data_IF_418940225587
#
_entry.id   IF_418940225587
#
_cell.length_a   1.000
_cell.length_b   1.000
_cell.length_c   1.000
_cell.angle_alpha   90.00
_cell.angle_beta   90.00
_cell.angle_gamma   90.00
#
_symmetry.space_group_name_H-M   'P 1'
#
loop_
_entity.id
_entity.type
_entity.pdbx_description
1 polymer ?
#
# COMPACT_ATOMS: atom_id res chain seq x y z
N UNK A 1 -12.11 2.55 -16.25
CA UNK A 1 -10.97 1.92 -15.62
C UNK A 1 -9.57 2.93 -15.70
N UNK A 2 -9.65 3.44 -14.55
CA UNK A 2 -8.48 4.24 -14.92
C UNK A 2 -7.05 4.40 -14.20
N UNK A 3 -7.49 2.86 -13.22
CA UNK A 3 -6.44 2.30 -12.12
C UNK A 3 -6.54 1.33 -11.86
N UNK A 4 -5.74 0.49 -12.09
CA UNK A 4 -5.52 -0.93 -11.30
C UNK A 4 -3.68 -0.75 -10.78
N UNK A 5 -4.23 -0.21 -9.53
CA UNK A 5 -3.06 0.12 -8.33
C UNK A 5 -2.20 -1.37 -8.26
N UNK A 6 -2.64 -2.42 -8.47
CA UNK A 6 -2.05 -3.72 -8.00
C UNK A 6 -2.11 -5.08 -9.29
N UNK A 7 -1.65 -4.21 -10.05
CA UNK A 7 -1.82 -4.97 -11.32
C UNK A 7 -1.00 -6.54 -11.19
N UNK A 8 -1.09 -7.04 -11.14
CA UNK A 8 -0.25 -8.52 -12.25
C UNK A 8 0.57 -9.01 -12.89
N UNK A 9 1.71 -8.44 -12.98
CA UNK A 9 2.00 -8.88 -14.90
C UNK A 9 1.45 -10.20 -14.93
N UNK A 10 1.22 -10.19 -15.77
CA UNK A 10 0.77 -12.00 -16.55
C UNK A 10 2.05 -13.02 -16.67
N UNK A 11 3.15 -12.58 -15.83
CA UNK A 11 4.49 -13.66 -15.20
C UNK A 11 4.12 -14.04 -13.95
N UNK A 12 3.73 -15.11 -14.01
CA UNK A 12 3.14 -16.70 -12.53
C UNK A 12 4.26 -15.85 -11.54
N UNK A 13 5.42 -15.77 -11.98
CA UNK A 13 6.17 -16.29 -11.12
C UNK A 13 7.00 -15.12 -9.82
N UNK A 14 5.71 -14.18 -9.76
CA UNK A 14 6.76 -13.03 -9.30
C UNK A 14 5.79 -12.51 -7.73
N UNK A 15 6.70 -12.49 -6.78
CA UNK A 15 5.53 -12.20 -5.82
C UNK A 15 5.24 -10.47 -5.93
N UNK A 16 4.02 -10.22 -5.29
CA UNK A 16 3.46 -8.50 -5.22
C UNK A 16 4.41 -7.76 -4.67
N UNK A 17 5.06 -8.64 -3.49
CA UNK A 17 5.76 -7.65 -2.60
C UNK A 17 7.13 -8.92 -2.08
N UNK A 18 8.10 -7.95 -2.07
CA UNK A 18 9.31 -9.25 -1.56
C UNK A 18 10.48 -8.13 0.13
N UNK A 19 10.00 -9.04 0.68
CA UNK A 19 10.81 -8.63 2.18
C UNK A 19 12.62 -9.18 1.90
N UNK A 20 13.54 -7.99 2.34
CA UNK A 20 14.79 -8.29 2.42
C UNK A 20 15.39 -8.26 3.89
N UNK A 21 15.83 -9.24 4.92
CA UNK A 21 16.02 -8.93 5.82
C UNK A 21 17.68 -7.69 5.52
N UNK A 22 17.73 -6.78 6.95
CA UNK A 22 19.00 -6.21 6.65
C UNK A 22 19.57 -5.93 8.23
N UNK A 23 20.86 -6.70 8.59
CA UNK A 23 21.39 -6.87 9.67
C UNK A 23 23.16 -6.58 9.48
N UNK A 24 23.23 -7.03 7.91
CA UNK A 24 24.88 -7.13 8.01
C UNK A 24 24.63 -6.50 6.35
N UNK A 25 26.33 -6.46 5.75
CA UNK A 25 26.85 -5.65 4.63
C UNK A 25 25.90 -6.67 3.34
N UNK A 26 25.94 -7.91 3.45
CA UNK A 26 25.72 -8.70 2.37
C UNK A 26 24.19 -8.57 1.77
N UNK A 27 23.58 -8.20 2.80
CA UNK A 27 21.90 -8.55 2.17
C UNK A 27 21.54 -7.10 2.15
N UNK A 28 22.38 -5.98 2.26
CA UNK A 28 21.90 -4.46 1.70
C UNK A 28 22.64 -4.98 0.25
N UNK A 29 23.89 -5.70 -0.23
CA UNK A 29 23.95 -5.87 -1.48
C UNK A 29 22.83 -7.01 -2.29
N UNK A 30 22.15 -7.58 -1.42
CA UNK A 30 20.74 -8.31 -1.83
C UNK A 30 20.04 -7.56 -2.06
N UNK A 31 19.46 -6.53 -1.02
CA UNK A 31 18.29 -5.82 -0.83
C UNK A 31 18.11 -4.77 -2.69
N UNK A 32 19.75 -4.37 -2.87
CA UNK A 32 20.04 -3.73 -4.09
C UNK A 32 19.64 -3.97 -5.47
N UNK A 33 20.12 -5.26 -5.58
CA UNK A 33 20.38 -6.22 -7.06
C UNK A 33 18.56 -6.85 -7.19
N UNK A 34 18.19 -7.34 -5.78
CA UNK A 34 16.78 -7.43 -6.24
C UNK A 34 15.75 -6.05 -6.69
N UNK A 35 16.25 -4.54 -6.23
CA UNK A 35 16.01 -3.41 -6.43
C UNK A 35 16.09 -3.16 -8.17
N UNK A 36 17.64 -3.37 -8.34
CA UNK A 36 17.99 -3.42 -9.87
C UNK A 36 17.15 -4.70 -10.89
N UNK A 37 16.94 -5.77 -10.71
CA UNK A 37 16.30 -7.05 -11.11
C UNK A 37 15.05 -6.68 -11.79
N UNK A 38 14.35 -5.59 -10.22
CA UNK A 38 12.85 -5.16 -10.51
C UNK A 38 12.89 -3.90 -11.37
N UNK A 39 13.74 -3.31 -10.85
CA UNK A 39 14.12 -1.92 -12.34
C UNK A 39 13.89 -2.23 -13.55
N UNK A 40 14.17 -2.89 -14.17
CA UNK A 40 15.07 -3.55 -14.98
C UNK A 40 13.77 -4.35 -16.00
N UNK A 41 13.24 -5.64 -15.16
CA UNK A 41 11.79 -5.74 -15.79
C UNK A 41 10.68 -5.31 -15.57
N UNK A 42 10.39 -3.88 -15.37
CA UNK A 42 9.81 -2.84 -15.51
C UNK A 42 9.78 -1.59 -16.18
N UNK A 43 11.05 -1.61 -16.91
CA UNK A 43 11.17 -0.69 -18.13
C UNK A 43 12.25 0.45 -17.80
N UNK A 44 12.93 0.22 -16.41
CA UNK A 44 13.81 2.03 -15.68
C UNK A 44 15.03 1.61 -16.36
N UNK A 45 15.31 2.58 -16.90
CA UNK A 45 16.41 3.17 -17.72
C UNK A 45 17.58 3.22 -16.47
N UNK A 46 18.84 3.56 -17.12
CA UNK A 46 20.60 2.87 -16.02
C UNK A 46 20.32 3.99 -15.58
N UNK A 47 19.52 5.20 -15.59
CA UNK A 47 19.70 6.86 -14.49
C UNK A 47 18.88 6.61 -13.21
N UNK A 48 17.82 5.87 -13.45
CA UNK A 48 16.44 5.30 -12.39
C UNK A 48 16.86 4.00 -11.78
N UNK A 49 17.46 3.04 -12.55
CA UNK A 49 18.36 1.86 -12.07
C UNK A 49 19.45 2.37 -10.89
N UNK A 50 20.07 3.10 -11.58
CA UNK A 50 21.16 3.82 -10.16
C UNK A 50 20.57 4.68 -9.24
N UNK A 51 19.93 5.59 -9.48
CA UNK A 51 18.90 6.55 -8.19
C UNK A 51 18.38 5.54 -7.23
N UNK A 52 17.18 4.23 -7.40
CA UNK A 52 17.08 3.00 -6.94
C UNK A 52 18.37 2.67 -6.27
N UNK A 53 19.32 2.31 -6.94
CA UNK A 53 20.09 1.30 -6.26
C UNK A 53 20.86 2.45 -5.12
N UNK A 54 20.97 3.52 -5.21
CA UNK A 54 21.59 4.66 -4.31
C UNK A 54 20.47 4.72 -2.99
N UNK A 55 18.92 5.17 -3.18
CA UNK A 55 18.47 5.00 -2.37
C UNK A 55 18.33 3.50 -1.01
N UNK A 56 18.40 2.51 -2.03
CA UNK A 56 18.13 0.89 -1.32
C UNK A 56 19.25 0.92 -0.24
N UNK A 57 20.35 1.47 -1.17
CA UNK A 57 22.03 1.42 -0.29
C UNK A 57 22.16 2.26 0.87
N UNK A 58 21.40 3.31 0.99
CA UNK A 58 21.41 4.37 2.09
C UNK A 58 20.46 3.81 3.19
N UNK A 59 19.14 3.73 2.79
CA UNK A 59 18.27 3.08 3.72
C UNK A 59 18.54 2.31 4.29
N UNK A 60 18.76 0.94 3.83
CA UNK A 60 20.04 -0.04 4.35
C UNK A 60 20.84 0.13 5.46
N UNK A 61 21.82 0.92 4.63
CA UNK A 61 23.15 1.30 5.47
C UNK A 61 22.52 1.85 7.13
N UNK A 62 21.58 2.80 6.99
CA UNK A 62 20.72 3.46 8.12
C UNK A 62 20.00 2.54 9.01
N UNK A 63 19.29 1.63 8.20
CA UNK A 63 19.23 0.78 9.25
C UNK A 63 20.51 -0.22 10.13
N UNK A 64 21.09 -0.81 9.45
CA UNK A 64 22.87 -0.94 10.11
C UNK A 64 23.66 -0.26 11.24
N UNK A 65 23.40 0.78 10.71
CA UNK A 65 24.17 1.74 11.54
C UNK A 65 23.49 2.37 12.96
N UNK A 66 22.19 2.46 12.76
CA UNK A 66 21.16 2.92 13.67
C UNK A 66 19.96 2.02 14.55
N UNK A 67 19.98 0.65 14.01
CA UNK A 67 18.71 -0.12 14.65
C UNK A 67 19.21 -1.04 14.47
N UNK A 68 20.57 -1.51 13.78
CA UNK A 68 21.56 -2.90 13.69
C UNK A 68 20.28 -4.58 13.23
N UNK A 69 19.19 -3.85 12.87
CA UNK A 69 18.57 -4.96 12.37
C UNK A 69 16.89 -4.06 11.79
N UNK A 70 16.82 -4.92 10.52
CA UNK A 70 15.35 -3.95 10.21
C UNK A 70 15.30 -5.11 8.57
N UNK A 71 14.21 -4.54 7.85
CA UNK A 71 13.90 -5.15 6.25
C UNK A 71 14.02 -3.92 5.41
N UNK A 72 13.66 -4.21 3.92
CA UNK A 72 13.38 -3.65 2.91
C UNK A 72 12.03 -4.27 2.10
N UNK A 73 10.99 -3.63 2.30
CA UNK A 73 10.08 -4.38 1.36
C UNK A 73 10.33 -3.57 -0.23
N UNK A 74 10.22 -4.27 -1.33
CA UNK A 74 10.06 -4.20 -2.72
C UNK A 74 8.76 -4.26 -3.08
N UNK A 75 8.35 -3.28 -3.69
CA UNK A 75 6.89 -3.62 -5.02
C UNK A 75 6.98 -3.24 -6.16
N UNK A 76 6.19 -3.34 -7.23
CA UNK A 76 5.71 -2.46 -7.98
C UNK A 76 4.81 -1.50 -7.68
N UNK A 77 4.47 -0.55 -8.28
CA UNK A 77 3.27 0.45 -8.32
C UNK A 77 3.17 0.84 -9.58
N UNK A 78 1.83 1.11 -9.40
CA UNK A 78 1.51 1.48 -10.85
C UNK A 78 0.63 3.02 -10.56
N UNK A 79 0.69 4.07 -11.21
CA UNK A 79 -0.11 5.34 -11.29
C UNK A 79 -0.27 5.80 -13.03
N UNK A 80 -1.67 6.08 -13.09
CA UNK A 80 -1.81 6.85 -14.46
C UNK A 80 -0.95 5.83 -15.44
N UNK A 81 -0.73 4.55 -15.62
CA UNK A 81 -0.56 3.76 -16.68
C UNK A 81 1.77 4.12 -16.65
N UNK A 82 1.93 4.67 -15.36
CA UNK A 82 3.40 5.14 -15.03
C UNK A 82 3.64 3.66 -14.18
N UNK A 83 4.85 2.88 -14.34
CA UNK A 83 5.34 2.30 -13.18
C UNK A 83 6.43 2.70 -12.77
N UNK A 84 6.59 2.48 -11.08
CA UNK A 84 7.24 2.54 -10.12
C UNK A 84 7.92 1.59 -9.14
N UNK A 85 8.66 1.69 -8.36
CA UNK A 85 9.08 0.92 -7.29
C UNK A 85 8.90 1.83 -6.03
N UNK A 86 8.14 0.94 -5.28
CA UNK A 86 7.76 1.87 -3.47
C UNK A 86 8.93 0.84 -3.22
N UNK A 87 9.48 1.47 -2.32
CA UNK A 87 10.55 0.99 -1.00
C UNK A 87 10.44 1.26 0.27
N UNK A 88 9.99 0.42 0.87
CA UNK A 88 9.38 0.32 2.66
C UNK A 88 11.27 0.42 2.94
N UNK A 89 11.68 1.22 4.23
CA UNK A 89 12.55 0.82 4.78
C UNK A 89 12.04 0.68 6.02
N UNK A 90 12.15 -0.83 7.02
CA UNK A 90 11.31 -0.35 8.24
C UNK A 90 12.33 -1.04 9.23
N UNK A 91 12.86 -0.64 10.44
CA UNK A 91 13.32 -0.74 11.63
C UNK A 91 12.30 -0.32 13.01
N UNK A 92 13.36 -1.25 14.01
CA UNK A 92 12.64 -1.76 15.02
C UNK A 92 13.51 -0.97 15.99
N UNK A 93 14.80 0.02 15.34
CA UNK A 93 15.23 0.97 16.82
C UNK A 93 15.04 2.43 17.16
N UNK A 94 15.81 2.76 17.66
CA UNK A 94 15.21 3.83 19.45
C UNK A 94 14.53 4.53 18.53
N UNK A 95 14.59 4.96 17.13
CA UNK A 95 13.25 5.85 16.48
C UNK A 95 14.08 7.60 16.96
N UNK A 96 13.44 8.39 16.41
CA UNK A 96 14.00 9.73 16.50
C UNK A 96 12.84 10.43 16.75
N UNK A 97 13.20 11.53 17.74
CA UNK A 97 12.95 12.97 18.01
C UNK A 97 12.19 13.80 16.87
N UNK A 98 11.43 14.67 17.20
CA UNK A 98 11.67 16.14 16.56
C UNK A 98 11.32 16.26 15.07
N UNK A 99 11.47 15.29 14.44
CA UNK A 99 11.39 14.92 12.52
C UNK A 99 10.52 15.23 12.17
N UNK A 100 9.19 15.37 12.49
CA UNK A 100 7.63 16.27 12.06
C UNK A 100 7.99 17.93 11.60
N UNK A 101 8.63 18.28 13.17
CA UNK A 101 9.10 19.50 13.08
C UNK A 101 9.96 20.35 11.77
N UNK A 102 10.69 19.65 11.13
CA UNK A 102 11.59 19.55 10.46
C UNK A 102 11.51 19.35 9.20
N UNK A 103 10.11 18.93 9.05
CA UNK A 103 9.42 18.76 7.83
C UNK A 103 8.19 19.42 7.11
N UNK A 104 7.33 20.02 7.97
CA UNK A 104 6.31 20.91 7.73
C UNK A 104 7.12 22.52 7.41
N UNK A 105 7.74 22.72 8.11
CA UNK A 105 8.60 23.94 8.21
C UNK A 105 8.62 24.74 6.62
N UNK A 106 8.94 23.57 5.67
CA UNK A 106 9.08 24.31 4.56
C UNK A 106 10.29 25.39 3.59
N UNK A 107 10.85 25.74 5.04
CA UNK A 107 11.97 26.60 5.14
C UNK A 107 12.92 26.44 6.23
N UNK A 108 13.99 26.07 5.78
CA UNK A 108 15.48 26.27 6.89
C UNK A 108 15.03 26.13 8.40
N UNK A 109 15.82 25.22 8.95
CA UNK A 109 17.30 25.54 9.23
C UNK A 109 18.27 23.98 9.37
N UNK A 110 19.04 24.05 9.22
CA UNK A 110 20.52 23.62 9.38
C UNK A 110 20.43 22.58 10.61
N UNK A 111 20.02 21.61 10.66
CA UNK A 111 19.94 20.39 11.14
C UNK A 111 19.47 18.97 10.16
N UNK A 112 21.31 19.17 9.60
CA UNK A 112 21.62 17.94 8.65
C UNK A 112 20.95 16.84 9.00
N UNK A 113 19.55 16.63 8.19
CA UNK A 113 19.15 14.96 7.83
C UNK A 113 20.97 14.36 7.41
N UNK A 114 21.53 13.36 8.19
CA UNK A 114 23.04 12.87 7.83
C UNK A 114 22.60 12.72 6.18
N UNK A 115 23.69 12.87 5.76
CA UNK A 115 24.10 13.04 4.03
C UNK A 115 23.23 11.76 3.51
N UNK A 116 22.94 11.07 3.92
CA UNK A 116 22.25 10.05 3.56
C UNK A 116 20.71 9.93 3.17
N UNK A 117 20.54 10.35 4.53
CA UNK A 117 18.48 10.71 4.64
C UNK A 117 18.28 11.85 3.08
N UNK A 118 19.80 12.92 3.23
CA UNK A 118 19.26 13.92 2.35
C UNK A 118 19.74 13.43 0.76
N UNK A 119 20.30 12.71 0.78
CA UNK A 119 20.11 11.88 -0.85
C UNK A 119 19.10 11.03 -1.16
N UNK A 120 18.11 10.64 -0.18
CA UNK A 120 17.19 9.55 -0.54
C UNK A 120 16.14 10.28 -0.69
N UNK A 121 15.71 11.23 -0.15
CA UNK A 121 14.92 12.49 -0.42
C UNK A 121 15.04 13.21 -1.23
N UNK A 122 16.14 13.14 -2.33
CA UNK A 122 16.74 14.12 -3.33
C UNK A 122 16.08 13.21 -4.78
N UNK A 123 16.73 12.31 -4.34
CA UNK A 123 16.53 11.08 -5.29
C UNK A 123 15.34 10.01 -5.53
N UNK A 124 14.26 10.22 -4.66
CA UNK A 124 13.04 10.02 -4.72
C UNK A 124 12.25 11.07 -5.33
N UNK A 125 10.90 10.28 -5.85
CA UNK A 125 9.66 11.40 -6.42
C UNK A 125 9.04 11.40 -5.24
N UNK A 126 8.48 10.17 -4.62
CA UNK A 126 8.10 10.28 -3.24
C UNK A 126 8.90 9.96 -1.79
N UNK A 127 8.33 10.64 -0.79
CA UNK A 127 9.04 10.60 0.33
C UNK A 127 8.24 10.87 1.46
N UNK A 128 8.25 9.77 2.34
CA UNK A 128 7.57 10.23 3.61
C UNK A 128 8.70 9.37 4.56
N UNK A 129 8.01 9.52 6.24
CA UNK A 129 8.96 9.02 7.03
C UNK A 129 7.90 9.13 8.50
N UNK A 130 7.98 8.22 8.69
CA UNK A 130 7.28 7.93 10.01
C UNK A 130 8.58 7.47 11.51
N UNK A 131 8.38 8.30 12.66
CA UNK A 131 9.83 7.35 13.35
C UNK A 131 9.19 8.55 15.04
N UNK A 132 9.14 7.94 15.66
CA UNK A 132 9.02 8.16 17.10
C UNK A 132 9.98 7.70 18.35
N UNK A 133 10.40 8.22 19.46
CA UNK A 133 11.33 7.49 20.61
C UNK A 133 10.56 6.26 20.71
N UNK A 134 11.48 4.97 21.16
CA UNK A 134 11.04 3.80 20.76
C UNK A 134 10.49 3.18 20.37
N UNK A 135 10.09 3.88 18.98
CA UNK A 135 8.80 3.34 17.62
C UNK A 135 9.67 2.88 16.97
N UNK A 136 10.91 2.64 16.58
CA UNK A 136 11.86 2.62 15.33
C UNK A 136 11.50 3.85 14.20
N UNK A 137 11.83 3.66 13.45
CA UNK A 137 11.48 4.21 12.38
C UNK A 137 11.13 3.41 10.76
N UNK A 138 10.43 4.16 9.83
CA UNK A 138 9.83 3.49 8.91
C UNK A 138 9.76 4.28 8.13
N UNK A 139 10.52 4.45 6.89
CA UNK A 139 10.82 5.02 5.50
C UNK A 139 9.79 4.62 4.15
N UNK A 140 9.45 5.29 3.68
CA UNK A 140 8.64 5.00 2.50
C UNK A 140 9.30 5.91 1.02
N UNK A 141 9.89 5.71 -0.40
CA UNK A 141 10.22 6.35 -1.12
C UNK A 141 9.68 5.55 -2.51
N UNK A 142 9.43 6.19 -3.63
CA UNK A 142 8.83 5.79 -5.04
C UNK A 142 9.90 6.73 -6.00
N UNK A 143 10.15 5.52 -6.55
CA UNK A 143 11.07 6.07 -7.86
C UNK A 143 9.84 5.50 -8.95
N UNK A 144 9.57 6.85 -10.08
CA UNK A 144 8.61 6.47 -10.79
C UNK A 144 9.29 5.90 -12.17
N UNK A 145 9.47 5.42 -13.16
CA UNK A 145 9.98 5.36 -14.49
C UNK A 145 9.67 6.80 -15.55
N UNK A 146 10.49 6.85 -16.89
CA UNK A 146 10.71 7.82 -17.60
C UNK A 146 9.23 8.02 -18.65
N UNK A 147 8.35 7.72 -18.22
CA UNK A 147 7.51 8.20 -18.98
C UNK A 147 6.54 9.32 -18.12
N UNK A 148 6.59 9.58 -16.68
CA UNK A 148 6.63 10.93 -16.13
C UNK A 148 7.93 11.54 -16.65
N UNK A 149 7.08 12.40 -17.09
CA UNK A 149 7.84 14.52 -17.39
C UNK A 149 8.01 15.36 -16.23
N UNK A 150 9.43 14.63 -14.97
CA UNK A 150 9.95 14.57 -13.99
C UNK A 150 8.48 14.61 -12.99
N UNK A 151 7.25 14.99 -13.25
CA UNK A 151 6.25 15.00 -12.21
C UNK A 151 5.69 13.64 -11.80
N UNK A 152 5.59 13.68 -10.39
CA UNK A 152 4.80 12.60 -9.79
C UNK A 152 3.61 12.43 -10.61
N UNK A 153 3.30 11.14 -11.43
CA UNK A 153 1.91 10.80 -11.93
C UNK A 153 0.58 11.23 -11.16
N UNK A 154 -0.34 11.94 -11.85
CA UNK A 154 -1.44 12.29 -11.09
C UNK A 154 -1.88 11.30 -10.08
N UNK A 155 -2.21 11.78 -9.50
CA UNK A 155 -2.97 10.70 -8.44
C UNK A 155 -4.05 10.82 -8.63
N UNK A 156 -5.48 9.56 -9.01
CA UNK A 156 -6.76 9.81 -8.63
C UNK A 156 -6.53 10.25 -6.90
N UNK A 157 -7.81 10.91 -7.17
CA UNK A 157 -7.79 11.61 -5.42
C UNK A 157 -8.15 10.13 -3.92
N UNK A 158 -7.01 9.33 -4.23
CA UNK A 158 -7.21 8.39 -3.35
C UNK A 158 -5.71 8.32 -3.23
N UNK A 159 -4.81 7.84 -1.59
CA UNK A 159 -3.71 7.67 -1.41
C UNK A 159 -4.07 6.03 -1.22
N UNK A 160 -2.71 5.04 -1.58
CA UNK A 160 -3.22 4.04 -0.89
C UNK A 160 -1.75 3.19 -0.74
N UNK A 161 -1.62 2.33 0.27
CA UNK A 161 -0.82 1.97 0.94
C UNK A 161 -0.88 0.49 1.28
N UNK A 162 -0.29 -0.55 0.56
CA UNK A 162 0.34 -1.98 1.07
C UNK A 162 1.31 -2.59 1.61
N UNK A 163 0.98 -3.66 3.07
CA UNK A 163 2.12 -4.84 2.65
C UNK A 163 1.27 -6.27 2.40
N UNK A 164 2.14 -6.92 1.90
CA UNK A 164 1.56 -7.87 1.57
C UNK A 164 2.32 -8.97 0.81
N UNK A 165 2.49 -9.89 2.09
CA UNK A 165 3.86 -10.68 2.30
C UNK A 165 3.63 -12.03 2.50
N UNK A 166 4.17 -13.12 1.97
CA UNK A 166 4.24 -14.73 2.36
C UNK A 166 4.57 -14.50 3.57
N UNK A 167 3.70 -16.11 4.06
CA UNK A 167 4.76 -16.67 5.24
C UNK A 167 5.84 -17.04 5.16
N UNK A 168 7.25 -16.66 5.91
CA UNK A 168 8.68 -16.94 5.52
C UNK A 168 8.97 -18.48 5.07
N UNK A 169 8.42 -19.22 5.10
CA UNK A 169 8.43 -20.59 4.97
C UNK A 169 8.20 -20.96 3.03
N UNK A 170 7.30 -20.03 2.36
CA UNK A 170 6.72 -19.61 1.56
C UNK A 170 7.25 -18.97 0.58
N UNK A 171 7.20 -18.62 -1.00
CA UNK A 171 7.73 -17.89 -2.24
C UNK A 171 6.49 -17.11 -2.26
N UNK A 172 5.30 -17.47 -2.26
CA UNK A 172 4.05 -17.22 -2.61
C UNK A 172 3.17 -16.18 -1.71
N UNK A 173 2.31 -15.38 -1.49
CA UNK A 173 1.63 -15.26 -0.70
C UNK A 173 0.16 -15.85 -1.01
N UNK A 174 -0.10 -16.26 0.50
CA UNK A 174 -1.84 -16.87 0.56
C UNK A 174 -2.52 -16.01 -0.37
N UNK A 175 -2.17 -14.65 0.37
CA UNK A 175 -3.02 -13.40 0.24
C UNK A 175 -3.06 -12.83 -0.68
N UNK A 176 -4.06 -12.13 -1.18
CA UNK A 176 -4.42 -10.97 -2.54
C UNK A 176 -4.70 -9.90 -1.95
N UNK A 177 -4.89 -8.78 -3.01
CA UNK A 177 -5.86 -7.28 -2.37
C UNK A 177 -5.52 -6.55 -3.78
N UNK A 178 -6.69 -5.73 -4.29
CA UNK A 178 -6.59 -5.14 -5.42
C UNK A 178 -7.79 -3.94 -5.24
N UNK A 179 -7.01 -3.13 -6.00
CA UNK A 179 -7.84 -2.12 -6.25
C UNK A 179 -8.75 -1.15 -7.65
N UNK A 180 -9.77 -0.87 -7.72
CA UNK A 180 -10.17 -0.28 -9.07
C UNK A 180 -10.78 1.30 -9.23
N UNK A 181 -10.05 1.89 -9.22
CA UNK A 181 -10.51 3.72 -9.29
C UNK A 181 -11.29 3.76 -10.30
N UNK A 182 -12.14 4.37 -10.64
CA UNK A 182 -13.03 5.14 -11.89
C UNK A 182 -13.95 6.65 -10.97
N UNK A 183 -13.00 7.28 -11.45
CA UNK A 183 -13.26 9.22 -11.25
C UNK A 183 -13.58 9.07 -9.68
N UNK A 184 -14.85 9.20 -9.50
CA UNK A 184 -15.14 9.37 -7.38
C UNK A 184 -15.47 7.72 -6.83
N UNK A 185 -15.29 6.56 -7.82
CA UNK A 185 -16.03 5.70 -7.29
C UNK A 185 -14.84 4.92 -7.11
N UNK A 186 -14.19 4.12 -5.92
CA UNK A 186 -13.06 3.10 -5.29
C UNK A 186 -13.64 1.34 -5.03
N UNK A 187 -13.28 0.43 -5.52
CA UNK A 187 -13.34 -0.32 -5.10
C UNK A 187 -12.55 -0.91 -4.45
N UNK A 188 -12.11 -1.56 -3.16
CA UNK A 188 -10.90 -2.46 -2.79
C UNK A 188 -11.58 -3.76 -2.43
N UNK A 189 -10.25 -4.52 -2.98
CA UNK A 189 -10.60 -5.84 -1.96
C UNK A 189 -9.47 -6.42 -1.10
N UNK A 190 -9.69 -7.45 -0.34
CA UNK A 190 -8.61 -8.32 0.18
C UNK A 190 -8.91 -9.57 0.33
N UNK A 191 -8.28 -10.75 0.31
CA UNK A 191 -8.80 -12.20 0.27
C UNK A 191 -7.81 -12.57 0.75
N UNK A 192 -7.63 -13.83 1.59
CA UNK A 192 -6.80 -14.75 2.52
C UNK A 192 -7.56 -15.89 1.50
N UNK A 193 -6.41 -16.56 0.93
CA UNK A 193 -6.74 -17.60 0.77
C UNK A 193 -6.67 -18.51 1.03
N UNK A 194 -7.54 -19.74 1.07
CA UNK A 194 -7.45 -20.68 2.74
C UNK A 194 -5.95 -21.64 2.46
N UNK A 195 -5.35 -21.71 3.74
CA UNK A 195 -4.14 -22.00 4.20
C UNK A 195 -2.51 -21.02 3.70
N UNK A 196 -1.47 -21.71 3.23
CA UNK A 196 -0.56 -20.79 3.04
C UNK A 196 0.12 -21.35 1.21
N UNK A 197 0.63 -20.53 0.76
CA UNK A 197 1.80 -20.83 -0.50
C UNK A 197 0.57 -20.77 -1.95
N UNK A 198 1.32 -21.65 -3.06
CA UNK A 198 0.59 -21.58 -4.24
C UNK A 198 -0.96 -21.93 -4.06
N UNK A 199 -1.33 -22.86 -3.63
CA UNK A 199 -3.00 -23.23 -3.92
C UNK A 199 -4.01 -21.93 -2.88
N UNK A 200 -3.14 -21.79 -1.80
CA UNK A 200 -3.87 -20.46 -1.45
C UNK A 200 -3.91 -19.06 -2.03
N UNK A 201 -2.58 -18.85 -2.69
CA UNK A 201 -2.52 -17.43 -3.65
C UNK A 201 -3.44 -18.06 -5.02
N UNK A 202 -3.61 -19.41 -5.37
CA UNK A 202 -4.16 -19.29 -6.65
C UNK A 202 -5.97 -19.06 -6.22
N UNK A 203 -6.37 -19.04 -5.25
CA UNK A 203 -7.85 -18.93 -4.82
C UNK A 203 -7.80 -17.18 -4.58
N UNK A 204 -7.08 -16.50 -3.75
CA UNK A 204 -7.42 -15.37 -3.48
C UNK A 204 -6.74 -14.48 -4.59
N UNK A 205 -5.93 -14.94 -5.51
CA UNK A 205 -5.73 -14.49 -7.28
C UNK A 205 -6.66 -14.61 -7.86
N UNK A 206 -7.70 -15.54 -7.66
CA UNK A 206 -8.91 -16.10 -8.73
C UNK A 206 -9.90 -14.58 -8.32
N UNK A 207 -9.71 -14.15 -7.12
CA UNK A 207 -10.49 -12.77 -6.70
C UNK A 207 -10.05 -11.42 -7.26
N UNK A 208 -8.68 -11.49 -7.23
CA UNK A 208 -8.21 -10.44 -7.22
C UNK A 208 -8.18 -9.68 -8.26
N UNK A 209 -8.35 -10.85 -9.66
CA UNK A 209 -8.48 -11.34 -11.15
C UNK A 209 -9.83 -10.74 -11.77
N UNK A 210 -11.24 -11.22 -11.01
CA UNK A 210 -12.03 -10.93 -11.24
C UNK A 210 -12.83 -9.42 -10.72
N UNK A 211 -12.16 -8.65 -9.84
CA UNK A 211 -12.29 -7.04 -9.53
C UNK A 211 -11.57 -6.69 -10.69
N UNK A 212 -10.59 -6.96 -11.14
CA UNK A 212 -9.83 -6.40 -12.13
C UNK A 212 -10.21 -6.35 -13.79
N UNK A 213 -10.72 -7.32 -13.89
CA UNK A 213 -11.92 -7.64 -15.42
C UNK A 213 -12.88 -7.12 -15.38
N UNK A 214 -13.35 -5.93 -13.70
CA UNK A 214 -15.03 -5.37 -13.76
C UNK A 214 -15.15 -4.60 -14.88
N UNK A 215 -16.71 -4.93 -15.02
CA UNK A 215 -16.81 -3.99 -16.67
C UNK A 215 -16.52 -2.65 -16.18
N UNK A 216 -15.72 -1.54 -17.24
CA UNK A 216 -16.04 -0.30 -16.80
C UNK A 216 -16.77 0.62 -17.08
N UNK A 217 -16.96 1.08 -15.79
CA UNK A 217 -18.17 2.27 -15.46
C UNK A 217 -19.18 1.60 -14.63
N UNK A 218 -19.00 0.62 -14.12
CA UNK A 218 -19.72 -0.44 -13.23
C UNK A 218 -18.90 -1.04 -12.20
N UNK A 219 -18.85 -0.19 -11.63
CA UNK A 219 -17.53 -0.85 -10.51
C UNK A 219 -18.46 -1.70 -9.90
N UNK A 220 -18.55 -3.35 -9.49
CA UNK A 220 -19.36 -3.98 -8.72
C UNK A 220 -19.89 -3.55 -7.25
N UNK A 221 -20.72 -3.76 -6.84
CA UNK A 221 -21.17 -3.58 -5.66
C UNK A 221 -21.26 -4.67 -4.59
N UNK A 222 -20.32 -4.45 -3.80
CA UNK A 222 -19.76 -5.68 -2.72
C UNK A 222 -20.57 -6.69 -2.61
N UNK A 223 -21.69 -6.94 -2.10
CA UNK A 223 -22.46 -8.35 -1.76
C UNK A 223 -22.43 -9.46 -3.28
N UNK A 224 -22.57 -8.72 -4.53
CA UNK A 224 -22.77 -8.78 -6.04
C UNK A 224 -21.42 -9.38 -6.66
N UNK A 225 -20.27 -8.97 -6.20
CA UNK A 225 -18.85 -9.01 -6.35
C UNK A 225 -18.68 -10.29 -5.33
N UNK A 226 -18.71 -10.80 -4.24
CA UNK A 226 -18.80 -12.11 -3.10
C UNK A 226 -19.18 -13.30 -3.75
N UNK A 227 -20.68 -12.73 -4.30
CA UNK A 227 -21.70 -13.74 -5.23
C UNK A 227 -21.10 -14.31 -6.13
N UNK A 228 -20.54 -13.48 -7.06
CA UNK A 228 -19.39 -13.46 -8.07
C UNK A 228 -18.49 -14.26 -7.67
N UNK A 229 -18.08 -13.92 -7.06
CA UNK A 229 -16.42 -14.80 -6.25
C UNK A 229 -16.47 -15.90 -5.95
N UNK A 230 -17.71 -16.24 -5.17
CA UNK A 230 -18.00 -17.19 -4.80
C UNK A 230 -17.93 -18.43 -5.74
N UNK A 231 -18.08 -18.23 -7.20
CA UNK A 231 -18.77 -18.94 -8.37
C UNK A 231 -17.24 -19.56 -8.75
N UNK A 232 -16.81 -18.60 -8.74
CA UNK A 232 -15.73 -18.26 -9.70
C UNK A 232 -14.36 -19.30 -8.93
N UNK A 233 -14.26 -18.74 -7.59
CA UNK A 233 -13.83 -20.04 -6.83
C UNK A 233 -13.67 -21.42 -6.22
N UNK A 234 -15.11 -22.06 -6.62
CA UNK A 234 -15.37 -23.48 -6.50
C UNK A 234 -14.32 -23.97 -6.82
N UNK A 235 -13.98 -24.16 -7.83
CA UNK A 235 -12.70 -25.21 -7.95
C UNK A 235 -11.10 -24.75 -7.44
N UNK A 236 -11.30 -23.73 -6.14
CA UNK A 236 -10.22 -23.70 -5.45
C UNK A 236 -9.96 -24.25 -3.83
N UNK A 237 -9.32 -23.77 -3.33
CA UNK A 237 -9.70 -23.99 -1.62
C UNK A 237 -10.69 -23.04 -1.15
N UNK A 238 -10.78 -22.17 -1.52
CA UNK A 238 -11.72 -20.87 -1.15
C UNK A 238 -10.81 -20.09 -0.50
N UNK A 239 -11.80 -18.70 -0.28
CA UNK A 239 -10.99 -17.22 0.76
C UNK A 239 -11.69 -17.09 1.53
N UNK A 240 -11.41 -16.46 2.50
CA UNK A 240 -12.21 -15.25 3.01
C UNK A 240 -12.16 -14.32 2.04
N UNK A 241 -13.12 -13.10 1.97
CA UNK A 241 -13.12 -12.09 0.79
C UNK A 241 -13.44 -11.37 1.79
N UNK A 242 -13.36 -9.82 2.19
CA UNK A 242 -14.20 -8.43 2.02
C UNK A 242 -13.58 -7.32 1.04
N UNK A 243 -15.02 -6.66 0.41
CA UNK A 243 -15.08 -6.05 -0.65
C UNK A 243 -15.35 -4.63 -0.20
N UNK A 244 -14.69 -3.39 -0.02
CA UNK A 244 -14.90 -2.23 0.42
C UNK A 244 -15.61 -1.45 -1.38
N UNK A 245 -16.81 -0.92 -0.96
CA UNK A 245 -16.64 0.17 -2.48
C UNK A 245 -17.17 1.80 -1.95
N UNK A 246 -16.00 2.91 -2.15
CA UNK A 246 -16.51 4.37 -1.91
C UNK A 246 -16.84 4.76 -3.04
N UNK A 247 -17.95 5.37 -2.81
CA UNK A 247 -18.32 6.42 -3.97
C UNK A 247 -18.02 7.93 -3.08
N UNK A 248 -17.27 8.51 -3.77
CA UNK A 248 -16.68 9.92 -2.72
C UNK A 248 -17.84 10.79 -3.28
N UNK A 249 -18.15 10.83 -4.26
CA UNK A 249 -19.32 12.06 -4.73
C UNK A 249 -21.05 11.79 -3.33
N UNK A 250 -21.03 10.66 -3.52
CA UNK A 250 -22.10 10.29 -2.25
C UNK A 250 -21.95 10.69 -0.98
N UNK A 251 -20.30 10.42 -0.61
CA UNK A 251 -19.87 10.34 0.21
C UNK A 251 -20.22 9.16 1.08
N UNK A 252 -20.30 7.92 0.50
CA UNK A 252 -20.95 6.42 0.71
C UNK A 252 -19.97 6.07 0.92
N UNK A 253 -19.96 4.76 2.15
CA UNK A 253 -18.83 3.48 2.07
C UNK A 253 -19.72 2.31 1.90
N UNK A 254 -19.94 1.42 1.44
CA UNK A 254 -20.11 0.11 1.16
C UNK A 254 -19.68 -1.37 1.38
N UNK A 255 -19.79 -2.10 2.36
CA UNK A 255 -19.25 -3.48 2.45
C UNK A 255 -19.50 -4.55 2.72
N UNK A 256 -18.96 -5.49 2.39
CA UNK A 256 -19.21 -6.40 2.53
C UNK A 256 -18.27 -7.34 3.31
N UNK A 257 -18.12 -8.46 3.99
CA UNK A 257 -17.07 -9.37 4.35
C UNK A 257 -17.65 -10.75 4.50
N UNK A 258 -16.63 -11.59 4.18
CA UNK A 258 -16.89 -13.27 4.54
C UNK A 258 -16.17 -14.00 4.95
N UNK A 259 -15.45 -14.60 5.81
CA UNK A 259 -14.75 -14.65 6.86
C UNK A 259 -13.70 -14.09 7.74
N UNK A 260 -13.04 -13.83 7.91
CA UNK A 260 -11.69 -13.51 8.91
C UNK A 260 -10.81 -12.20 8.61
N UNK A 261 -11.00 -11.22 7.26
CA UNK A 261 -10.87 -10.14 7.03
C UNK A 261 -11.28 -9.33 8.00
N UNK A 262 -10.65 -8.31 8.58
CA UNK A 262 -10.83 -7.27 9.46
C UNK A 262 -10.60 -6.13 8.46
N UNK A 263 -11.87 -5.15 8.80
CA UNK A 263 -11.74 -3.99 8.32
C UNK A 263 -12.35 -2.89 9.14
N UNK A 264 -11.47 -1.10 9.51
CA UNK A 264 -11.81 -0.79 10.16
C UNK A 264 -11.71 0.55 9.26
N UNK A 265 -12.78 1.56 9.60
CA UNK A 265 -12.51 2.95 9.15
C UNK A 265 -12.22 4.36 10.25
N UNK A 266 -11.18 4.75 9.84
CA UNK A 266 -11.06 6.11 11.33
C UNK A 266 -11.58 7.24 10.45
N UNK A 267 -12.38 7.73 11.15
CA UNK A 267 -12.72 9.49 10.78
C UNK A 267 -12.33 10.29 11.94
N UNK A 268 -12.39 11.38 12.08
CA UNK A 268 -11.87 12.21 13.01
C UNK A 268 -12.76 12.40 14.43
N UNK A 269 -13.77 11.54 14.66
CA UNK A 269 -14.27 11.69 15.98
C UNK A 269 -14.44 9.82 16.09
N UNK A 270 -14.35 8.89 15.50
CA UNK A 270 -14.48 7.54 15.86
C UNK A 270 -13.78 6.60 15.07
N UNK A 271 -13.45 5.51 15.65
CA UNK A 271 -13.14 3.85 15.01
C UNK A 271 -14.52 3.06 14.91
N UNK A 272 -14.72 2.77 13.34
CA UNK A 272 -15.70 2.30 13.17
C UNK A 272 -15.20 0.44 12.98
N UNK A 273 -15.42 -0.88 13.00
CA UNK A 273 -15.40 -1.84 12.90
C UNK A 273 -16.44 -2.36 11.96
N UNK A 274 -15.59 -2.34 10.46
CA UNK A 274 -16.57 -3.04 9.77
C UNK A 274 -16.83 -4.76 9.88
N UNK A 275 -18.18 -5.24 9.35
CA UNK A 275 -18.35 -6.40 10.37
C UNK A 275 -18.41 -7.64 8.76
N UNK A 276 -17.59 -8.64 9.07
CA UNK A 276 -17.66 -9.68 8.38
C UNK A 276 -18.34 -10.65 8.80
N UNK A 277 -19.09 -11.91 8.11
CA UNK A 277 -19.93 -12.47 8.17
C UNK A 277 -19.07 -13.93 8.16
N UNK A 278 -19.47 -15.16 8.82
CA UNK A 278 -18.46 -16.31 9.28
C UNK A 278 -18.80 -16.94 7.68
N UNK A 279 -18.04 -17.65 7.10
CA UNK A 279 -17.87 -18.73 5.79
C UNK A 279 -16.84 -18.08 5.03
N UNK A 280 -16.75 -19.09 4.11
CA UNK A 280 -15.69 -19.34 2.98
C UNK A 280 -15.88 -19.22 1.50
N UNK A 281 -15.82 -18.04 0.77
CA UNK A 281 -15.54 -17.58 -0.80
C UNK A 281 -15.85 -18.91 -1.51
N UNK A 282 -16.36 -19.80 -2.38
CA UNK A 282 -15.61 -20.65 -3.20
C UNK A 282 -16.26 -21.89 -2.47
N UNK A 283 -16.41 -21.79 -1.25
CA UNK A 283 -16.75 -23.33 -0.61
C UNK A 283 -18.38 -23.16 0.32
N UNK A 284 -18.76 -22.21 1.44
CA UNK A 284 -20.14 -22.50 1.85
C UNK A 284 -20.37 -21.19 2.53
N UNK A 285 -20.67 -20.52 1.48
CA UNK A 285 -21.10 -19.02 1.36
C UNK A 285 -22.45 -19.44 1.81
N UNK A 286 -23.19 -18.26 2.54
CA UNK A 286 -24.45 -17.54 3.19
C UNK A 286 -24.51 -16.50 2.71
N UNK A 287 -26.00 -16.03 2.83
CA UNK A 287 -26.51 -14.66 2.28
C UNK A 287 -25.42 -13.57 2.89
N UNK A 288 -24.85 -13.13 1.81
CA UNK A 288 -23.97 -11.70 1.97
C UNK A 288 -24.74 -10.87 2.18
N UNK A 289 -24.35 -10.08 3.35
CA UNK A 289 -24.95 -8.99 3.95
C UNK A 289 -24.33 -7.38 3.29
N UNK A 290 -24.71 -6.56 2.69
CA UNK A 290 -24.09 -5.36 2.73
C UNK A 290 -24.37 -4.44 3.90
N UNK A 291 -23.67 -3.06 4.03
CA UNK A 291 -23.27 -2.70 5.08
C UNK A 291 -23.03 -1.53 4.21
N UNK A 292 -23.70 -0.19 4.66
CA UNK A 292 -23.57 1.19 3.58
C UNK A 292 -23.39 2.15 5.20
N UNK A 293 -22.45 2.75 5.20
CA UNK A 293 -21.92 3.80 6.03
C UNK A 293 -20.86 5.24 5.37
N UNK A 294 -21.23 6.07 6.10
CA UNK A 294 -21.09 7.76 5.33
C UNK A 294 -19.71 7.61 5.28
N UNK A 295 -19.43 8.42 4.30
CA UNK A 295 -17.77 8.30 3.94
C UNK A 295 -17.43 9.86 3.87
N UNK A 296 -16.03 10.50 4.85
CA UNK A 296 -15.43 11.36 4.70
C UNK A 296 -13.87 11.32 4.36
N UNK A 297 -13.45 12.72 3.19
CA UNK A 297 -12.36 13.23 2.92
C UNK A 297 -11.36 12.50 3.93
N UNK A 298 -10.95 12.66 5.05
CA UNK A 298 -10.31 12.36 5.87
C UNK A 298 -10.19 10.99 6.53
N UNK A 299 -11.66 9.92 6.12
CA UNK A 299 -11.58 8.46 6.16
C UNK A 299 -10.65 8.00 5.94
N UNK A 300 -9.80 6.69 6.55
CA UNK A 300 -9.02 6.34 6.53
C UNK A 300 -9.06 4.53 7.03
N UNK A 301 -9.86 4.13 5.46
CA UNK A 301 -9.67 2.77 5.77
C UNK A 301 -8.64 1.63 5.73
N UNK A 302 -8.64 0.73 6.69
CA UNK A 302 -7.87 -0.16 7.26
C UNK A 302 -8.03 -1.16 6.90
N UNK A 303 -8.02 -2.07 5.93
CA UNK A 303 -8.08 -4.07 5.77
C UNK A 303 -7.11 -4.86 5.93
N UNK A 304 -7.17 -5.55 6.64
CA UNK A 304 -6.23 -6.81 6.67
C UNK A 304 -6.32 -8.15 7.02
N UNK A 305 -5.78 -9.02 6.22
CA UNK A 305 -5.76 -10.61 6.54
C UNK A 305 -5.76 -11.07 8.33
N UNK A 306 -5.76 -11.71 8.50
CA UNK A 306 -5.55 -12.64 9.90
C UNK A 306 -4.21 -12.70 10.38
N UNK A 307 -3.31 -12.86 9.48
CA UNK A 307 -1.91 -12.66 9.65
C UNK A 307 -1.53 -11.19 10.77
N UNK A 308 -2.51 -10.49 10.60
CA UNK A 308 -2.00 -9.02 11.05
C UNK A 308 -3.24 -9.36 12.73
N UNK A 309 -2.48 -9.30 13.70
CA UNK A 309 -3.10 -8.96 15.44
C UNK A 309 -4.21 -8.22 14.69
N UNK A 310 -5.64 -8.29 15.43
CA UNK A 310 -6.59 -7.10 15.37
C UNK A 310 -6.36 -6.19 16.55
N UNK A 311 -5.45 -6.84 17.28
CA UNK A 311 -5.85 -4.98 18.92
C UNK A 311 -4.64 -4.13 18.78
N UNK A 312 -4.49 -3.83 17.57
CA UNK A 312 -3.53 -2.59 17.62
C UNK A 312 -4.63 -1.51 17.74
N UNK A 313 -3.62 0.04 17.50
CA UNK A 313 -4.57 1.36 18.74
C UNK A 313 -3.65 2.42 17.95
N UNK A 314 -4.33 3.03 16.80
CA UNK A 314 -2.48 4.10 15.86
C UNK A 314 -2.94 5.08 17.01
N UNK A 315 -3.47 5.31 18.01
CA UNK A 315 -3.46 6.32 19.12
C UNK A 315 -1.83 6.55 19.92
N UNK A 316 -1.19 5.08 19.65
CA UNK A 316 -0.06 4.74 20.48
C UNK A 316 0.71 5.39 19.76
N UNK A 317 0.57 5.45 18.06
CA UNK A 317 1.53 6.00 17.36
C UNK A 317 0.85 7.64 16.84
N UNK A 318 1.92 8.42 17.84
CA UNK A 318 1.49 9.64 17.18
C UNK A 318 1.46 10.13 16.06
N UNK A 319 0.95 11.05 15.38
CA UNK A 319 1.43 11.48 13.81
C UNK A 319 0.99 10.36 12.55
N UNK A 320 1.41 9.19 12.80
CA UNK A 320 0.96 7.62 12.29
C UNK A 320 0.21 8.19 10.87
N UNK A 321 -1.39 8.18 11.67
CA UNK A 321 -2.72 8.17 10.71
C UNK A 321 -2.80 10.02 9.69
N UNK A 322 -1.66 10.77 10.09
CA UNK A 322 -1.55 11.73 8.78
C UNK A 322 -0.34 11.48 8.22
N UNK A 323 0.21 10.12 8.25
CA UNK A 323 1.60 9.70 6.93
C UNK A 323 0.96 9.25 5.93
N UNK A 324 1.38 9.02 4.71
CA UNK A 324 1.14 8.31 3.39
C UNK A 324 0.70 6.98 3.93
N UNK A 325 -0.65 6.51 3.53
CA UNK A 325 -1.25 5.24 3.74
C UNK A 325 -0.11 3.93 3.90
N UNK A 326 1.18 4.22 3.28
CA UNK A 326 2.25 2.73 3.08
C UNK A 326 2.87 3.00 4.66
N UNK A 327 3.03 4.09 5.10
CA UNK A 327 3.57 3.89 6.25
C UNK A 327 2.87 3.78 7.60
N UNK A 328 1.62 3.58 7.22
CA UNK A 328 0.60 3.21 8.35
C UNK A 328 0.98 1.59 8.22
N UNK A 329 0.88 0.83 7.10
CA UNK A 329 0.64 -0.46 6.90
C UNK A 329 2.09 -0.77 7.37
N UNK A 330 2.97 -0.09 6.71
CA UNK A 330 4.54 -0.93 7.32
C UNK A 330 4.11 -0.73 8.52
N UNK A 331 4.09 0.16 9.51
CA UNK A 331 4.40 0.13 10.98
C UNK A 331 3.00 -0.78 11.35
N UNK A 332 1.77 -0.89 11.30
CA UNK A 332 1.27 -1.91 11.45
C UNK A 332 1.40 -3.66 11.27
N UNK A 333 2.02 -3.65 10.18
CA UNK A 333 2.97 -4.98 9.75
C UNK A 333 4.01 -4.97 10.92
N UNK A 334 4.87 -3.96 11.18
CA UNK A 334 6.23 -4.56 11.99
C UNK A 334 5.76 -4.62 13.40
N UNK A 335 4.77 -4.13 13.86
CA UNK A 335 4.42 -4.33 15.40
C UNK A 335 3.47 -5.43 15.64
N UNK A 336 2.45 -5.85 14.38
CA UNK A 336 1.82 -6.42 14.59
C UNK A 336 1.30 -8.27 14.04
N UNK A 337 2.36 -8.35 12.97
CA UNK A 337 2.48 -9.24 12.01
C UNK A 337 2.96 -10.49 13.27
N UNK A 338 1.62 -11.76 12.99
CA UNK A 338 2.15 -12.61 13.42
C UNK A 338 2.90 -13.59 13.36
N UNK A 339 3.78 -12.84 12.32
CA UNK A 339 4.65 -14.21 11.92
C UNK A 339 4.80 -15.90 11.09
N UNK A 340 3.44 -16.17 11.57
CA UNK A 340 2.75 -17.79 11.25
C UNK A 340 1.91 -17.52 10.18
N UNK A 341 2.07 -16.93 9.68
CA UNK A 341 0.56 -16.86 8.40
C UNK A 341 1.55 -15.90 7.16
N UNK A 342 0.50 -16.12 6.22
CA UNK A 342 0.87 -14.86 4.94
C UNK A 342 -0.23 -13.17 5.73
N UNK A 343 0.74 -12.40 5.35
CA UNK A 343 0.02 -10.82 5.85
C UNK A 343 -0.28 -10.03 5.00
N UNK A 344 -1.01 -9.77 4.76
CA UNK A 344 -1.80 -8.34 4.13
C UNK A 344 -2.35 -7.36 5.25
N UNK A 345 -1.77 -6.13 4.78
CA UNK A 345 -2.54 -5.01 5.22
C UNK A 345 -2.43 -3.81 4.26
N UNK A 346 -3.67 -3.30 4.05
CA UNK A 346 -4.19 -2.04 2.75
C UNK A 346 -4.80 -0.87 3.60
N UNK A 347 -4.30 -0.23 3.57
CA UNK A 347 -4.33 1.46 3.80
C UNK A 347 -5.17 2.14 2.67
N UNK A 348 -6.52 2.63 3.08
CA UNK A 348 -7.07 3.89 1.68
C UNK A 348 -7.13 5.40 2.64
N UNK A 349 -6.81 5.84 2.01
CA UNK A 349 -7.24 7.44 2.56
C UNK A 349 -7.47 7.82 0.55
N UNK A 350 -8.90 8.95 1.10
CA UNK A 350 -9.11 10.39 -0.20
C UNK A 350 -8.02 11.21 -0.10
N UNK A 351 -7.37 11.75 -0.55
CA UNK A 351 -6.78 13.10 -1.03
C UNK A 351 -6.83 14.09 -2.04
N UNK A 352 -7.28 14.99 -1.71
CA UNK A 352 -7.05 16.42 -2.46
C UNK A 352 -5.69 16.54 -3.00
N UNK A 353 -5.82 16.43 -4.78
CA UNK A 353 -4.58 17.38 -4.78
C UNK A 353 -4.66 18.72 -4.64
N UNK A 354 -4.13 19.47 -3.71
CA UNK A 354 -3.97 20.57 -4.09
C UNK A 354 -3.97 21.48 -5.40
N UNK A 355 -4.46 21.74 -6.16
CA UNK A 355 -4.58 22.76 -7.52
C UNK A 355 -3.14 23.42 -7.38
N UNK A 356 -1.89 23.18 -8.13
CA UNK A 356 -1.06 24.21 -7.93
C UNK A 356 -1.75 24.59 -8.99
N UNK A 357 -1.83 26.20 -8.46
CA UNK A 357 -2.16 27.33 -9.37
C UNK A 357 -1.81 27.21 -11.21
N UNK A 358 -2.93 27.36 -11.81
CA UNK A 358 -3.14 28.04 -13.01
C UNK A 358 -4.32 29.48 -13.02
N UNK A 359 -3.19 30.41 -12.28
CA UNK A 359 -3.43 31.59 -12.04
C UNK A 359 -2.18 32.47 -12.69
N UNK A 360 -1.79 32.41 -13.96
CA UNK A 360 -0.57 33.05 -14.29
C UNK A 360 -1.14 32.87 -15.95
N UNK A 361 -2.27 33.29 -16.42
CA UNK A 361 -2.15 33.37 -18.19
C UNK A 361 -3.33 34.29 -18.61
N UNK A 362 -4.24 35.37 -17.67
CA UNK A 362 -4.80 36.51 -17.89
C UNK A 362 -4.95 37.64 -17.35
N UNK A 363 -3.59 38.07 -17.16
CA UNK A 363 -3.31 39.57 -17.30
C UNK A 363 -1.98 39.59 -18.75
N UNK A 364 -2.92 40.40 -19.95
CA UNK A 364 -2.55 40.40 -21.08
C UNK A 364 -2.98 40.22 -22.18
N UNK A 365 -4.27 41.00 -22.24
CA UNK A 365 -4.66 41.91 -23.37
C UNK A 365 -5.81 42.64 -23.55
N UNK A 366 -5.25 44.29 -23.09
CA UNK A 366 -6.07 45.48 -22.49
C UNK A 366 -5.24 46.83 -22.67
N UNK A 367 -4.75 46.74 -23.52
CA UNK A 367 -4.00 48.02 -23.85
C UNK A 367 -3.44 48.20 -25.29
N UNK A 368 -4.62 48.81 -26.51
CA UNK A 368 -3.95 49.50 -27.55
C UNK A 368 -5.13 50.10 -28.52
#
# INVERSE_FOLDING_TARGET
MEAVLNHLDQAPDIARQRSFPIGEPSEIAAARRAGNELARRIGFDDVRTGQLAIIISEAATNIVKHAQRGEILLRKVLRGGTSGIEVLAIDNGPGMANVRQHMQDGHSTTGTYGVGLGAIRRLSQEFDLYTAPGKGTVLMMVVWGQHASSAIPASPNWQIGAVCLPLASEQVCGDAWNVVCEGHELSLMVADGLGHGPLAARASECASALLEHSTPGLPPLPASFIELAHGALRATRGAALAVAHIDSARRELRYAGVGNIAACAFDAQQRRHLLSHNGIVGSNLRKVQEFCFPWQQATTLIMHSDGLHTRWDLERYPGLAQCHPSLVAAVLYRDFARGRDDVTVVVLREHEEHQAVTAETAEGTGAA
#
